data_IF_589765241804
#
_entry.id   IF_589765241804
#
_cell.length_a   1.000
_cell.length_b   1.000
_cell.length_c   1.000
_cell.angle_alpha   90.00
_cell.angle_beta   90.00
_cell.angle_gamma   90.00
#
_symmetry.space_group_name_H-M   'P 1'
#
loop_
_entity.id
_entity.type
_entity.pdbx_description
1 polymer ?
#
# COMPACT_ATOMS: atom_id res chain seq x y z
N UNK A 1 4.64 -30.96 19.46
CA UNK A 1 3.70 -30.66 19.63
C UNK A 1 3.30 -29.31 20.36
N UNK A 2 4.11 -28.37 19.66
CA UNK A 2 3.50 -26.85 19.27
C UNK A 2 2.40 -26.49 18.56
N UNK A 3 1.62 -25.46 18.88
CA UNK A 3 0.19 -25.02 18.64
C UNK A 3 0.69 -24.08 17.42
N UNK A 4 1.01 -24.78 15.95
CA UNK A 4 1.07 -23.42 14.84
C UNK A 4 -0.18 -22.69 15.21
N UNK A 5 -0.21 -21.51 15.64
CA UNK A 5 -0.85 -20.68 16.25
C UNK A 5 -2.01 -20.30 14.79
N UNK A 6 -3.53 -20.39 15.28
CA UNK A 6 -4.34 -20.64 14.34
C UNK A 6 -4.13 -18.80 13.82
N UNK A 7 -4.29 -19.33 12.29
CA UNK A 7 -4.15 -17.96 11.55
C UNK A 7 -4.92 -17.40 11.86
N UNK A 8 -5.54 -16.28 12.75
CA UNK A 8 -6.97 -15.63 13.24
C UNK A 8 -6.11 -14.13 12.51
N UNK A 9 -5.80 -13.91 11.25
CA UNK A 9 -5.97 -13.26 9.81
C UNK A 9 -7.80 -12.91 9.82
N UNK A 10 -7.57 -11.39 10.85
CA UNK A 10 -8.40 -10.94 10.41
C UNK A 10 -8.65 -10.82 9.00
N UNK A 11 -9.92 -10.53 7.99
CA UNK A 11 -10.47 -10.51 6.98
C UNK A 11 -10.00 -9.25 6.35
N UNK A 12 -9.48 -9.05 5.18
CA UNK A 12 -8.99 -7.52 4.88
C UNK A 12 -10.04 -6.69 5.18
N UNK A 13 -11.50 -6.99 4.78
CA UNK A 13 -12.33 -6.29 4.85
C UNK A 13 -12.61 -5.66 5.98
N UNK A 14 -12.41 -6.65 7.38
CA UNK A 14 -12.26 -6.08 8.69
C UNK A 14 -11.41 -5.09 8.69
N UNK A 15 -9.89 -5.39 8.40
CA UNK A 15 -8.97 -4.49 8.60
C UNK A 15 -9.35 -3.26 8.19
N UNK A 16 -10.04 -3.34 7.40
CA UNK A 16 -9.86 -1.77 6.50
C UNK A 16 -11.33 -1.08 7.40
N UNK A 17 -12.30 -2.15 7.95
CA UNK A 17 -13.51 -1.47 8.55
C UNK A 17 -12.63 -0.80 9.93
N UNK A 18 -11.55 -1.24 10.75
CA UNK A 18 -11.01 -1.23 11.29
C UNK A 18 -10.08 0.28 11.33
N UNK A 19 -9.45 0.31 10.42
CA UNK A 19 -8.37 1.48 10.15
C UNK A 19 -9.24 2.55 9.75
N UNK A 20 -10.57 2.45 9.57
CA UNK A 20 -11.65 3.63 9.01
C UNK A 20 -11.99 4.15 10.86
N UNK A 21 -12.30 2.87 11.42
CA UNK A 21 -12.97 3.63 12.79
C UNK A 21 -12.00 3.52 13.71
N UNK A 22 -10.69 3.28 13.65
CA UNK A 22 -9.61 3.34 14.77
C UNK A 22 -8.21 3.51 13.80
N UNK A 23 -8.10 4.87 13.20
CA UNK A 23 -6.94 5.05 12.24
C UNK A 23 -5.69 4.91 13.15
N UNK A 24 -5.85 5.70 14.68
CA UNK A 24 -4.51 5.80 15.37
C UNK A 24 -3.64 4.41 15.77
N UNK A 25 -4.55 3.29 15.34
CA UNK A 25 -3.66 2.10 15.45
C UNK A 25 -3.26 1.90 14.36
N UNK A 26 -2.55 2.34 13.68
CA UNK A 26 -1.84 1.75 12.42
C UNK A 26 -0.51 2.70 12.29
N UNK A 27 0.33 2.40 11.72
CA UNK A 27 1.36 2.87 10.98
C UNK A 27 0.99 3.07 9.61
N UNK A 28 0.85 4.35 9.26
CA UNK A 28 0.75 5.56 8.13
C UNK A 28 1.18 4.71 6.83
N UNK A 29 2.73 4.01 6.53
CA UNK A 29 2.77 3.37 5.21
C UNK A 29 1.73 2.07 5.36
N UNK A 30 1.53 1.41 6.58
CA UNK A 30 1.33 -0.01 6.31
C UNK A 30 -0.47 0.33 6.11
N UNK A 31 -0.88 1.68 6.78
CA UNK A 31 -2.45 2.08 6.46
C UNK A 31 -2.55 2.48 4.86
N UNK A 32 -1.52 3.11 4.18
CA UNK A 32 -1.32 3.31 2.95
C UNK A 32 -1.49 2.08 1.87
N UNK A 33 -0.62 1.16 2.92
CA UNK A 33 -0.45 0.03 1.43
C UNK A 33 -1.81 -0.98 1.54
N UNK A 34 -2.79 -0.98 2.85
CA UNK A 34 -3.78 -1.57 3.03
C UNK A 34 -4.72 -1.06 1.90
N UNK A 35 -4.55 0.51 2.19
CA UNK A 35 -5.90 0.60 1.26
C UNK A 35 -5.80 0.80 -0.30
N UNK A 36 -4.82 0.84 -0.26
CA UNK A 36 -4.29 0.50 -2.27
C UNK A 36 -4.72 -1.14 -2.18
N UNK A 37 -4.32 -2.08 -1.72
CA UNK A 37 -4.56 -3.50 -1.71
C UNK A 37 -5.95 -3.41 -2.06
N UNK A 38 -6.63 -2.54 -1.24
CA UNK A 38 -7.80 -2.93 -1.20
C UNK A 38 -8.82 -2.32 -2.17
N UNK A 39 -8.09 -1.42 -3.66
CA UNK A 39 -8.59 -1.15 -4.48
C UNK A 39 -7.80 -1.33 -5.41
N UNK A 40 -8.11 -2.42 -5.81
CA UNK A 40 -6.78 -3.28 -7.39
C UNK A 40 -6.67 -2.11 -8.84
N UNK A 41 -8.34 -1.63 -8.67
CA UNK A 41 -8.92 -1.07 -10.09
C UNK A 41 -8.15 0.16 -10.32
N UNK A 42 -7.38 0.73 -9.35
CA UNK A 42 -6.86 2.22 -9.21
C UNK A 42 -5.66 2.35 -9.49
N UNK A 43 -5.20 3.30 -9.55
CA UNK A 43 -3.76 3.75 -10.13
C UNK A 43 -2.72 3.67 -8.78
N UNK A 44 -1.67 3.29 -8.79
CA UNK A 44 -1.08 3.04 -7.62
C UNK A 44 -0.63 4.70 -6.97
N UNK A 45 -0.29 4.85 -5.98
CA UNK A 45 -0.36 6.12 -5.33
C UNK A 45 1.29 6.71 -6.16
N UNK A 46 0.49 8.16 -6.25
CA UNK A 46 2.03 9.46 -6.67
C UNK A 46 3.00 9.00 -7.98
N UNK A 47 1.88 7.97 -8.78
CA UNK A 47 2.00 8.12 -10.43
C UNK A 47 0.44 8.97 -11.12
N UNK A 48 -1.00 9.03 -10.28
CA UNK A 48 -1.74 9.89 -10.87
C UNK A 48 -1.77 11.65 -10.27
N UNK A 49 -2.82 12.41 -10.16
CA UNK A 49 -2.95 13.15 -9.65
C UNK A 49 -3.97 13.42 -8.15
N UNK A 50 -4.14 12.01 -7.88
CA UNK A 50 -4.90 12.27 -6.45
C UNK A 50 -6.37 11.71 -6.72
N UNK A 51 -6.65 11.93 -7.76
CA UNK A 51 -8.15 11.63 -8.28
C UNK A 51 -8.49 10.24 -8.75
N UNK A 52 -7.47 9.54 -9.20
CA UNK A 52 -7.48 8.38 -10.27
C UNK A 52 -6.81 7.49 -9.27
N UNK A 53 -6.21 7.74 -7.61
CA UNK A 53 -5.50 7.03 -6.79
C UNK A 53 -6.56 6.32 -5.91
N UNK A 54 -6.01 4.96 -5.70
CA UNK A 54 -6.67 4.15 -4.40
C UNK A 54 -6.87 5.59 -3.21
N UNK A 55 -6.32 6.03 -2.54
CA UNK A 55 -5.48 6.94 -1.84
C UNK A 55 -5.45 8.45 -1.55
N UNK A 56 -6.28 9.46 -1.90
CA UNK A 56 -6.12 10.89 -1.76
C UNK A 56 -5.22 10.90 -0.36
N UNK A 57 -4.11 11.73 -0.26
CA UNK A 57 -3.37 12.34 1.00
C UNK A 57 -3.59 13.67 1.06
N UNK A 58 -4.07 14.41 2.53
CA UNK A 58 -4.05 15.17 2.95
C UNK A 58 -3.35 15.34 4.04
N UNK A 59 -2.56 16.80 4.01
CA UNK A 59 -2.13 17.43 5.30
C UNK A 59 -2.92 17.86 6.60
N UNK A 60 -2.65 17.47 7.66
CA UNK A 60 -2.87 17.98 8.75
C UNK A 60 -2.96 18.90 9.72
N UNK A 61 -3.00 20.22 9.15
CA UNK A 61 -2.59 21.45 9.81
C UNK A 61 -2.72 21.66 11.07
N UNK A 62 -2.35 21.67 12.25
CA UNK A 62 -2.08 21.53 13.69
C UNK A 62 -0.51 22.31 14.26
N UNK A 63 -1.10 22.94 15.47
CA UNK A 63 0.35 23.59 16.21
C UNK A 63 0.53 22.61 17.44
N UNK A 64 -0.63 21.69 17.50
CA UNK A 64 -0.45 20.43 18.59
C UNK A 64 0.94 19.36 17.91
N UNK A 65 1.56 18.49 19.15
CA UNK A 65 2.33 17.74 18.75
C UNK A 65 1.13 16.24 19.26
N UNK A 66 1.22 15.55 17.54
CA UNK A 66 -0.05 14.73 17.29
C UNK A 66 0.60 13.57 17.67
N UNK A 67 -0.16 12.75 18.78
CA UNK A 67 -0.27 11.49 19.40
C UNK A 67 0.00 10.61 17.96
N UNK A 68 -0.43 10.40 16.78
CA UNK A 68 -0.43 9.24 15.90
C UNK A 68 -0.15 10.47 14.33
N UNK A 69 0.38 9.14 13.85
CA UNK A 69 0.79 10.01 11.84
C UNK A 69 -0.45 9.69 11.22
N UNK A 70 -1.80 9.30 12.21
CA UNK A 70 -2.94 9.31 10.71
C UNK A 70 -4.00 9.87 11.84
N UNK A 71 -4.83 11.06 11.54
CA UNK A 71 -5.70 11.51 12.09
C UNK A 71 -7.22 11.43 11.74
N UNK A 72 -7.22 10.61 10.23
CA UNK A 72 -8.86 10.30 9.76
C UNK A 72 -8.39 9.36 8.56
N UNK A 73 -9.24 8.52 8.50
CA UNK A 73 -9.74 8.13 7.15
C UNK A 73 -10.89 7.74 6.71
N UNK A 74 -11.86 8.37 5.68
CA UNK A 74 -12.54 8.86 5.23
C UNK A 74 -13.05 7.77 3.76
N UNK A 75 -13.85 6.92 3.34
CA UNK A 75 -14.29 6.48 2.53
C UNK A 75 -15.42 6.90 1.93
N UNK A 76 -15.24 7.21 0.31
CA UNK A 76 -15.97 7.55 -0.36
C UNK A 76 -16.39 6.77 -1.85
N UNK A 77 -17.76 6.78 -2.07
CA UNK A 77 -18.02 5.81 -2.98
C UNK A 77 -18.29 6.56 -4.11
N UNK A 78 -17.14 6.11 -4.88
CA UNK A 78 -17.66 6.86 -6.41
C UNK A 78 -19.10 6.14 -7.18
N UNK A 79 -19.22 7.51 -7.71
CA UNK A 79 -20.50 7.21 -8.45
C UNK A 79 -20.49 6.21 -9.19
N UNK A 80 -21.11 5.07 -9.18
CA UNK A 80 -20.69 4.12 -10.52
C UNK A 80 -20.98 4.80 -11.80
N UNK A 81 -20.11 4.80 -12.64
CA UNK A 81 -20.52 5.53 -14.30
C UNK A 81 -22.01 5.45 -14.37
N UNK A 82 -22.45 6.15 -14.69
CA UNK A 82 -24.08 6.73 -15.25
C UNK A 82 -23.84 5.35 -16.21
N UNK A 83 -25.07 4.65 -16.08
CA UNK A 83 -25.81 3.72 -17.02
C UNK A 83 -26.05 4.21 -18.30
N UNK A 84 -24.93 4.19 -19.27
CA UNK A 84 -25.33 4.20 -20.81
C UNK A 84 -26.03 3.15 -20.83
N UNK A 85 -27.02 2.78 -21.09
CA UNK A 85 -28.00 1.92 -21.61
C UNK A 85 -27.48 1.38 -22.52
N UNK A 86 -27.70 0.01 -23.05
CA UNK A 86 -28.12 -0.76 -23.74
C UNK A 86 -26.51 -0.99 -24.78
N UNK A 87 -25.62 -2.20 -25.14
CA UNK A 87 -26.63 -3.20 -25.98
C UNK A 87 -25.81 -4.48 -25.79
N UNK A 88 -26.36 -5.35 -25.37
CA UNK A 88 -26.15 -7.22 -25.07
C UNK A 88 -25.45 -7.36 -26.77
N UNK A 89 -24.52 -7.88 -25.89
CA UNK A 89 -24.65 -9.40 -26.77
C UNK A 89 -23.92 -10.20 -25.49
N UNK A 90 -25.02 -11.45 -25.75
CA UNK A 90 -24.46 -12.94 -25.57
C UNK A 90 -23.62 -13.57 -24.73
N UNK A 91 -23.53 -14.30 -23.89
CA UNK A 91 -23.45 -15.51 -23.73
C UNK A 91 -21.67 -16.31 -23.68
N UNK A 92 -20.73 -16.38 -22.61
CA UNK A 92 -19.94 -17.12 -22.46
C UNK A 92 -19.83 -16.84 -21.00
N UNK A 93 -19.24 -18.09 -20.80
CA UNK A 93 -19.76 -19.16 -19.38
C UNK A 93 -18.61 -18.97 -18.44
N UNK A 94 -17.45 -18.29 -18.75
CA UNK A 94 -15.73 -18.80 -18.07
C UNK A 94 -15.61 -16.77 -17.17
N UNK A 95 -16.46 -16.36 -17.39
CA UNK A 95 -15.96 -14.79 -17.21
C UNK A 95 -16.55 -14.26 -15.87
N UNK A 96 -17.22 -15.24 -15.11
CA UNK A 96 -18.11 -15.06 -13.41
C UNK A 96 -16.81 -14.28 -12.96
N UNK A 97 -15.80 -15.00 -12.03
CA UNK A 97 -14.74 -14.24 -11.51
C UNK A 97 -14.42 -13.05 -11.79
N UNK A 98 -13.96 -12.92 -13.01
CA UNK A 98 -13.45 -11.50 -13.61
C UNK A 98 -14.65 -10.59 -13.52
N UNK A 99 -15.89 -11.01 -13.94
CA UNK A 99 -17.09 -9.77 -13.99
C UNK A 99 -17.39 -9.29 -12.54
N UNK A 100 -17.63 -10.62 -11.50
CA UNK A 100 -17.34 -10.30 -10.04
C UNK A 100 -16.73 -9.73 -9.31
N UNK A 101 -15.14 -9.22 -9.94
CA UNK A 101 -13.96 -8.28 -9.15
C UNK A 101 -14.36 -7.15 -9.84
N UNK A 102 -14.87 -7.04 -11.28
CA UNK A 102 -15.75 -5.64 -11.63
C UNK A 102 -16.83 -5.05 -11.19
N UNK A 103 -17.49 -6.05 -10.49
CA UNK A 103 -18.67 -5.58 -9.44
C UNK A 103 -18.70 -5.04 -8.03
N UNK A 104 -17.01 -5.28 -7.65
CA UNK A 104 -17.23 -4.63 -6.17
C UNK A 104 -17.03 -2.99 -6.11
N UNK A 105 -18.12 -1.92 -5.55
CA UNK A 105 -18.16 -0.91 -5.18
C UNK A 105 -16.46 -0.36 -5.24
N UNK A 106 -16.64 0.50 -6.34
CA UNK A 106 -15.28 1.12 -6.30
C UNK A 106 -15.07 2.47 -5.67
N UNK A 107 -14.68 2.24 -4.35
CA UNK A 107 -14.37 2.87 -3.12
C UNK A 107 -13.06 3.70 -3.32
N UNK A 108 -12.91 4.75 -2.88
CA UNK A 108 -11.90 5.95 -2.94
C UNK A 108 -11.14 6.16 -1.43
N UNK A 109 -10.79 6.38 -0.82
CA UNK A 109 -9.80 7.07 0.39
C UNK A 109 -9.63 7.98 0.66
N UNK A 110 -9.83 9.31 1.50
CA UNK A 110 -9.03 10.47 1.86
C UNK A 110 -8.45 9.85 2.75
N UNK A 111 -7.16 10.22 3.14
CA UNK A 111 -6.65 9.46 4.44
C UNK A 111 -5.77 11.03 4.95
N UNK A 112 -6.12 11.53 5.93
CA UNK A 112 -5.31 13.11 6.73
C UNK A 112 -4.16 12.42 7.46
N UNK A 113 -3.26 12.99 7.33
CA UNK A 113 -2.00 12.87 8.29
C UNK A 113 -1.30 14.14 8.92
N UNK A 114 -0.53 14.32 9.78
CA UNK A 114 0.09 15.37 10.54
C UNK A 114 1.73 15.62 9.94
N UNK A 115 2.51 14.27 9.64
CA UNK A 115 3.31 13.63 8.58
C UNK A 115 3.40 14.31 7.57
N UNK A 116 4.86 15.04 7.84
CA UNK A 116 5.38 15.76 6.23
C UNK A 116 3.97 16.93 5.84
N UNK A 117 3.28 17.63 6.58
CA UNK A 117 2.49 18.80 6.07
C UNK A 117 3.47 19.60 6.18
N UNK A 118 3.12 20.33 4.99
CA UNK A 118 4.21 21.71 4.91
C UNK A 118 3.51 23.25 5.71
N UNK A 119 2.13 22.91 6.13
CA UNK A 119 1.58 23.95 7.14
C UNK A 119 1.02 23.48 8.38
N UNK A 120 2.03 23.20 9.89
CA UNK A 120 1.96 22.63 11.03
C UNK A 120 2.66 23.31 11.93
N UNK A 121 2.90 22.93 13.14
CA UNK A 121 3.83 22.78 14.05
C UNK A 121 5.61 22.72 14.03
N UNK A 122 5.38 21.53 12.75
CA UNK A 122 6.87 21.02 12.67
C UNK A 122 7.17 21.12 10.97
N UNK A 123 6.12 22.27 9.91
CA UNK A 123 6.02 22.24 8.94
C UNK A 123 7.27 23.42 8.45
N UNK A 124 7.74 23.64 7.54
CA UNK A 124 8.65 24.12 6.71
C UNK A 124 8.00 25.59 6.23
N UNK A 125 6.53 26.01 6.45
CA UNK A 125 6.11 26.70 6.25
C UNK A 125 6.45 28.22 7.18
N UNK A 126 6.12 29.12 7.43
CA UNK A 126 6.56 30.17 8.34
C UNK A 126 5.52 30.40 9.12
N UNK A 127 5.30 30.39 10.29
CA UNK A 127 4.24 30.41 11.18
C UNK A 127 3.23 31.90 11.04
N UNK A 128 3.49 32.90 10.37
CA UNK A 128 2.39 33.42 9.80
C UNK A 128 1.39 33.04 9.17
N UNK A 129 1.73 31.93 8.01
CA UNK A 129 1.33 31.72 6.53
C UNK A 129 0.49 30.28 7.63
N UNK A 130 0.72 29.29 8.05
CA UNK A 130 0.46 28.45 9.04
C UNK A 130 -0.92 28.80 9.90
N UNK A 131 -0.48 30.17 10.40
CA UNK A 131 -1.52 30.86 11.67
C UNK A 131 -3.19 31.35 10.21
N UNK A 132 -2.46 31.56 9.23
CA UNK A 132 -3.48 32.29 8.42
C UNK A 132 -4.54 31.01 7.87
N UNK A 133 -3.70 29.99 7.50
CA UNK A 133 -4.11 28.43 7.04
C UNK A 133 -5.14 27.87 8.46
N UNK A 134 -4.77 28.28 9.39
CA UNK A 134 -6.32 27.66 10.64
C UNK A 134 -7.26 28.66 10.46
N UNK A 135 -7.06 30.00 10.64
CA UNK A 135 -7.87 31.24 10.64
C UNK A 135 -8.50 31.40 9.50
N UNK A 136 -8.09 30.41 8.29
CA UNK A 136 -9.13 30.37 7.19
C UNK A 136 -10.08 29.15 7.30
N UNK A 137 -9.27 28.29 8.20
CA UNK A 137 -10.17 27.16 8.42
C UNK A 137 -11.25 27.45 9.28
N UNK A 138 -11.19 28.02 10.11
CA UNK A 138 -12.66 28.52 10.60
C UNK A 138 -13.80 29.16 10.05
N UNK A 139 -12.90 30.09 9.22
CA UNK A 139 -14.45 30.42 8.33
C UNK A 139 -14.85 30.01 6.60
N UNK A 140 -14.36 28.45 6.93
CA UNK A 140 -14.64 27.42 5.94
C UNK A 140 -14.52 27.84 4.55
N UNK A 141 -13.40 29.08 4.61
CA UNK A 141 -12.75 28.97 3.43
C UNK A 141 -11.38 28.18 3.15
N UNK A 142 -11.18 26.55 2.48
CA UNK A 142 -10.25 25.62 2.41
C UNK A 142 -9.33 26.16 1.48
N UNK A 143 -9.43 26.91 0.36
CA UNK A 143 -8.92 27.01 -0.83
C UNK A 143 -7.07 26.91 -0.50
N UNK A 144 -6.86 27.80 0.20
CA UNK A 144 -5.51 27.66 0.59
C UNK A 144 -4.52 26.39 0.88
N UNK A 145 -5.66 25.70 2.08
CA UNK A 145 -5.32 24.30 2.40
C UNK A 145 -5.43 23.51 1.21
N UNK A 146 -6.60 23.25 0.69
CA UNK A 146 -6.34 22.44 -0.58
C UNK A 146 -5.36 22.67 -1.84
N UNK A 147 -5.15 23.92 -2.08
CA UNK A 147 -4.22 24.05 -2.59
C UNK A 147 -2.55 23.24 -2.08
N UNK A 148 -2.17 23.11 -0.56
CA UNK A 148 -1.05 23.04 -0.59
C UNK A 148 -1.10 21.42 -0.08
N UNK A 149 -2.51 20.82 -0.11
CA UNK A 149 -2.82 19.39 -0.50
C UNK A 149 -2.27 18.62 -1.89
N UNK A 150 -2.12 19.48 -2.85
CA UNK A 150 -1.67 19.13 -3.94
C UNK A 150 -0.18 19.00 -3.54
N UNK A 151 0.63 19.43 -3.18
CA UNK A 151 2.05 19.66 -2.69
C UNK A 151 2.54 18.32 -1.52
N UNK A 152 1.46 17.99 -0.05
CA UNK A 152 1.56 17.17 0.51
C UNK A 152 1.22 15.62 0.20
N UNK A 153 -0.02 15.62 -0.58
CA UNK A 153 -0.07 14.32 -1.62
C UNK A 153 1.52 14.26 -2.12
N UNK A 154 1.75 14.84 -3.42
CA UNK A 154 2.72 14.42 -4.20
C UNK A 154 4.03 14.42 -3.07
N UNK A 155 4.72 14.71 -2.03
CA UNK A 155 5.58 14.82 -0.83
C UNK A 155 5.11 13.36 -0.16
N UNK A 156 3.89 13.26 0.21
CA UNK A 156 4.11 11.96 0.41
C UNK A 156 3.66 10.38 0.12
N UNK A 157 3.51 10.94 -1.60
CA UNK A 157 3.59 9.56 -2.27
C UNK A 157 4.97 9.54 -2.36
N UNK A 158 5.81 10.20 -2.29
CA UNK A 158 7.13 9.89 -3.12
C UNK A 158 8.08 9.05 -1.74
N UNK A 159 7.52 9.75 -0.32
CA UNK A 159 7.94 9.07 0.93
C UNK A 159 7.63 7.68 0.45
N UNK A 160 6.55 7.33 0.31
CA UNK A 160 5.27 6.04 0.27
C UNK A 160 6.36 5.16 -0.58
N UNK A 161 6.43 6.01 -1.76
CA UNK A 161 6.77 4.93 -2.59
C UNK A 161 8.52 4.43 -2.71
N UNK A 162 8.94 5.77 -1.96
CA UNK A 162 10.58 5.15 -1.55
C UNK A 162 10.75 4.63 -0.46
N UNK A 163 9.75 4.56 0.66
CA UNK A 163 9.84 3.33 1.64
C UNK A 163 9.48 2.25 0.72
N UNK A 164 8.44 1.97 0.18
CA UNK A 164 8.05 0.46 -0.64
C UNK A 164 9.13 0.51 -1.50
N UNK A 165 10.13 1.38 -1.67
CA UNK A 165 11.01 0.31 -2.89
C UNK A 165 12.03 -0.67 -1.40
N UNK A 166 12.19 -0.32 0.19
CA UNK A 166 13.44 -0.95 0.68
C UNK A 166 12.58 -1.17 1.88
N UNK A 167 11.19 -1.37 1.73
CA UNK A 167 10.65 -2.02 2.57
C UNK A 167 9.62 -3.71 2.03
N UNK A 168 10.51 -4.99 2.31
CA UNK A 168 9.49 -5.74 1.32
C UNK A 168 8.48 -6.26 2.10
N UNK A 169 7.82 -5.85 3.44
CA UNK A 169 6.30 -6.28 3.47
C UNK A 169 5.64 -4.96 3.29
N UNK A 170 5.73 -4.15 2.71
CA UNK A 170 4.95 -2.85 1.58
C UNK A 170 4.71 -3.31 0.45
N UNK A 171 5.82 -4.49 -0.23
CA UNK A 171 5.20 -4.77 -1.50
C UNK A 171 3.99 -5.54 -1.48
N UNK A 172 3.45 -5.41 -2.55
CA UNK A 172 1.91 -5.94 -3.05
C UNK A 172 2.42 -7.01 -4.15
N UNK A 173 3.43 -7.30 -4.64
CA UNK A 173 4.06 -8.16 -5.34
C UNK A 173 4.13 -9.30 -4.83
N UNK A 174 3.92 -10.34 -6.05
CA UNK A 174 4.21 -11.96 -5.15
C UNK A 174 5.77 -11.65 -5.12
N UNK A 175 5.94 -12.65 -3.88
CA UNK A 175 7.27 -11.98 -3.50
C UNK A 175 8.14 -13.01 -4.90
N UNK A 176 7.81 -14.11 -5.87
CA UNK A 176 9.08 -14.23 -6.82
C UNK A 176 8.86 -13.09 -7.44
N UNK A 177 8.26 -12.02 -7.94
CA UNK A 177 8.25 -10.67 -8.75
C UNK A 177 9.15 -9.41 -7.92
N UNK A 178 9.50 -9.93 -6.68
CA UNK A 178 10.04 -8.72 -5.81
C UNK A 178 12.02 -9.09 -5.69
N UNK A 179 12.27 -7.50 -5.94
CA UNK A 179 13.68 -7.59 -6.31
C UNK A 179 14.71 -8.36 -4.90
N UNK A 180 14.25 -8.47 -4.33
CA UNK A 180 15.00 -9.58 -3.25
C UNK A 180 15.20 -10.99 -3.09
N UNK A 181 13.81 -11.56 -4.77
CA UNK A 181 14.26 -12.97 -5.27
C UNK A 181 14.82 -12.86 -6.09
N UNK A 182 15.19 -11.63 -6.93
CA UNK A 182 16.37 -11.76 -8.04
C UNK A 182 17.77 -11.88 -7.39
N UNK A 183 17.76 -11.01 -5.97
CA UNK A 183 19.00 -10.86 -5.25
C UNK A 183 19.37 -12.16 -4.43
N UNK A 184 18.49 -13.16 -3.92
CA UNK A 184 18.41 -14.41 -3.71
C UNK A 184 18.91 -15.88 -4.66
N UNK A 185 18.70 -15.49 -5.74
CA UNK A 185 19.09 -16.36 -7.06
C UNK A 185 20.06 -15.69 -7.58
N UNK A 186 20.65 -14.60 -7.22
CA UNK A 186 22.12 -14.23 -7.99
C UNK A 186 23.05 -15.02 -6.83
N UNK A 187 23.22 -14.74 -5.83
CA UNK A 187 23.45 -15.08 -4.50
C UNK A 187 23.56 -16.69 -4.50
N UNK A 188 22.28 -17.24 -4.96
CA UNK A 188 22.41 -19.04 -5.45
C UNK A 188 22.98 -19.17 -6.28
N UNK A 189 23.21 -18.78 -7.58
CA UNK A 189 23.61 -18.76 -8.70
C UNK A 189 22.74 -19.93 -9.67
N UNK A 190 21.60 -20.14 -9.15
CA UNK A 190 20.75 -21.43 -9.55
C UNK A 190 19.63 -20.84 -10.74
N UNK A 191 19.61 -19.70 -10.97
CA UNK A 191 18.99 -19.37 -12.16
C UNK A 191 17.73 -19.10 -12.32
N UNK A 192 16.99 -18.43 -11.23
CA UNK A 192 15.59 -18.23 -11.35
C UNK A 192 15.39 -17.38 -13.10
N UNK A 193 16.83 -16.41 -13.40
CA UNK A 193 16.00 -15.62 -14.85
C UNK A 193 16.20 -16.98 -15.75
N UNK A 194 16.63 -17.84 -15.69
CA UNK A 194 16.86 -18.91 -16.71
C UNK A 194 15.40 -19.58 -16.72
N UNK A 195 14.57 -19.27 -15.87
CA UNK A 195 12.61 -20.35 -15.83
C UNK A 195 12.86 -21.55 -15.58
N UNK A 196 13.87 -21.76 -14.40
CA UNK A 196 14.20 -22.91 -13.92
C UNK A 196 13.05 -23.11 -12.99
N UNK A 197 12.28 -24.26 -12.37
CA UNK A 197 11.23 -24.48 -11.65
C UNK A 197 11.45 -25.90 -10.93
N UNK A 198 11.69 -25.79 -9.57
CA UNK A 198 11.09 -26.83 -8.37
C UNK A 198 10.18 -27.34 -9.03
N UNK A 199 9.73 -29.06 -8.01
CA UNK A 199 8.54 -29.51 -8.29
C UNK A 199 7.62 -28.70 -7.89
N UNK A 200 6.52 -28.93 -8.69
CA UNK A 200 5.22 -28.02 -8.42
C UNK A 200 5.24 -26.64 -8.50
N UNK A 201 6.48 -25.95 -8.91
CA UNK A 201 6.73 -24.97 -9.76
C UNK A 201 7.59 -24.02 -8.46
N UNK A 202 7.46 -24.37 -7.38
CA UNK A 202 8.59 -24.22 -6.11
C UNK A 202 9.52 -23.69 -6.33
N UNK A 203 9.96 -22.90 -6.15
CA UNK A 203 11.69 -22.07 -5.27
C UNK A 203 12.40 -22.45 -4.33
N UNK A 204 12.02 -23.26 -4.10
CA UNK A 204 12.58 -24.35 -2.46
C UNK A 204 14.59 -23.98 -2.54
N UNK A 205 15.03 -23.40 -3.75
CA UNK A 205 16.80 -22.94 -3.38
C UNK A 205 16.45 -21.10 -2.95
N UNK A 206 15.27 -20.66 -3.11
CA UNK A 206 15.32 -19.27 -2.89
C UNK A 206 15.51 -19.30 -0.93
N UNK A 207 14.99 -20.24 -0.47
CA UNK A 207 14.82 -20.34 1.18
C UNK A 207 16.05 -20.53 2.02
N UNK A 208 16.68 -21.51 1.13
CA UNK A 208 18.32 -22.13 1.20
C UNK A 208 19.58 -21.09 0.44
N UNK A 209 19.53 -20.21 -0.58
CA UNK A 209 19.88 -19.18 -1.43
C UNK A 209 21.22 -18.75 -0.76
N UNK A 210 21.46 -18.97 0.49
CA UNK A 210 22.82 -18.31 1.02
C UNK A 210 23.85 -19.69 1.55
N UNK A 211 23.13 -21.08 1.26
CA UNK A 211 23.65 -22.24 1.39
C UNK A 211 24.63 -22.80 -0.22
N UNK A 212 23.88 -22.04 -0.80
CA UNK A 212 24.68 -23.25 -2.26
C UNK A 212 25.43 -21.91 -2.95
N UNK A 213 25.14 -20.53 -2.80
CA UNK A 213 26.56 -19.26 -3.09
C UNK A 213 28.41 -20.12 -2.51
N UNK A 214 28.00 -20.42 -1.45
CA UNK A 214 29.47 -20.95 -0.80
C UNK A 214 30.34 -22.27 -1.13
N UNK A 215 31.39 -22.12 -0.91
CA UNK A 215 31.84 -23.36 -1.30
C UNK A 215 33.09 -23.52 0.30
N UNK A 216 33.16 -24.59 0.70
CA UNK A 216 32.82 -26.31 -0.18
C UNK A 216 31.39 -25.98 0.14
N UNK A 217 30.12 -27.02 -0.13
CA UNK A 217 29.31 -27.71 0.63
C UNK A 217 29.60 -28.57 1.80
N UNK A 218 28.67 -27.89 2.68
CA UNK A 218 29.00 -28.97 4.07
C UNK A 218 27.63 -29.79 4.43
N UNK A 219 28.20 -31.14 4.89
CA UNK A 219 27.22 -31.75 5.17
C UNK A 219 25.62 -31.11 5.99
N UNK A 220 26.57 -30.20 6.90
CA UNK A 220 25.07 -29.29 7.55
C UNK A 220 24.15 -28.42 6.24
N UNK A 221 24.66 -27.94 5.31
CA UNK A 221 24.14 -27.23 4.77
C UNK A 221 22.80 -28.34 4.09
N UNK A 222 23.35 -29.62 3.44
CA UNK A 222 22.37 -30.90 3.44
C UNK A 222 21.46 -31.69 4.06
N UNK A 223 21.80 -30.95 5.62
CA UNK A 223 20.51 -31.05 6.48
C UNK A 223 19.51 -29.92 6.57
N UNK A 224 20.02 -28.66 6.20
CA UNK A 224 19.06 -27.62 6.15
C UNK A 224 17.96 -27.66 4.70
N UNK A 225 18.72 -28.13 3.89
CA UNK A 225 17.94 -28.48 3.05
C UNK A 225 16.88 -29.87 3.25
N UNK A 226 17.20 -30.40 3.95
CA UNK A 226 15.87 -31.61 4.25
C UNK A 226 15.19 -31.33 5.24
N UNK A 227 15.05 -30.48 6.38
CA UNK A 227 14.01 -30.18 6.70
C UNK A 227 13.28 -28.58 6.85
#
# INVERSE_FOLDING_TARGET
MEAMGADDRLPATALIARLVAQPQGFDLFQAIHLLERAQPWARALGYGDGTDEAVRLKGFVSLAFEASDIRTVLRHALPDAVETAAIDPVDDATDSAAKQAARAPRETYTLTTPVLTLAGANGPLPLPFTEMVLARRTTREPAMADLLDIFNHRFLSFLYRSRQKHAPGLSGRSPDDAALAACLDALGNLGLHGGERGPQGTRLWLRHAGLFGGAPHSLTGLLALLS
#
